data_IF_504118124040
#
_entry.id   IF_504118124040
#
_cell.length_a   1.000
_cell.length_b   1.000
_cell.length_c   1.000
_cell.angle_alpha   90.00
_cell.angle_beta   90.00
_cell.angle_gamma   90.00
#
_symmetry.space_group_name_H-M   'P 1'
#
loop_
_entity.id
_entity.type
_entity.pdbx_description
1 polymer ?
#
# COMPACT_ATOMS: atom_id res chain seq x y z
N UNK A 1 -6.15 2.90 -13.20
CA UNK A 1 -7.65 2.16 -13.15
C UNK A 1 -8.32 3.04 -12.08
N UNK A 2 -9.40 2.26 -12.01
CA UNK A 2 -10.29 3.37 -11.00
C UNK A 2 -9.78 3.55 -9.59
N UNK A 3 -8.80 2.57 -9.30
CA UNK A 3 -7.78 2.83 -7.61
C UNK A 3 -6.61 3.22 -8.10
N UNK A 4 -6.65 3.94 -9.26
CA UNK A 4 -4.60 3.57 -9.68
C UNK A 4 -4.93 4.94 -9.91
N UNK A 5 -4.56 6.01 -9.65
CA UNK A 5 -4.15 7.39 -11.04
C UNK A 5 -2.86 7.59 -11.80
N UNK A 6 -2.01 6.69 -11.79
CA UNK A 6 -0.57 6.22 -12.57
C UNK A 6 0.27 7.19 -11.80
N UNK A 7 0.06 7.75 -10.81
CA UNK A 7 1.40 8.51 -10.39
C UNK A 7 1.55 7.70 -9.17
N UNK A 8 3.41 8.40 -8.81
CA UNK A 8 3.82 7.65 -7.94
C UNK A 8 3.84 8.79 -6.93
N UNK A 9 2.67 8.84 -6.72
CA UNK A 9 2.60 9.33 -5.14
C UNK A 9 1.86 8.40 -3.84
N UNK A 10 2.34 9.55 -2.93
CA UNK A 10 2.00 8.30 -1.77
C UNK A 10 0.42 8.43 -1.82
N UNK A 11 -0.73 9.26 -2.07
CA UNK A 11 -2.17 9.32 -2.31
C UNK A 11 -2.20 8.00 -3.25
N UNK A 12 -1.69 7.71 -4.07
CA UNK A 12 -2.17 7.07 -5.18
C UNK A 12 -1.54 5.65 -4.57
N UNK A 13 -0.38 5.69 -3.81
CA UNK A 13 -0.07 4.83 -2.87
C UNK A 13 -1.00 3.91 -1.60
N UNK A 14 -1.61 5.09 -1.04
CA UNK A 14 -2.53 4.62 0.22
C UNK A 14 -4.12 4.47 -0.73
N UNK A 15 -4.43 4.85 -2.07
CA UNK A 15 -5.56 4.76 -2.32
C UNK A 15 -5.73 3.28 -3.45
N UNK A 16 -5.11 2.45 -3.54
CA UNK A 16 -4.44 1.14 -4.00
C UNK A 16 -4.76 -0.33 -3.20
N UNK A 17 -4.70 0.45 -1.81
CA UNK A 17 -4.54 -0.20 -0.33
C UNK A 17 -5.84 -0.92 -0.36
N UNK A 18 -7.24 -0.44 -0.13
CA UNK A 18 -7.85 -0.99 0.40
C UNK A 18 -8.72 -1.89 -0.68
N UNK A 19 -8.78 -1.63 -2.06
CA UNK A 19 -9.17 -2.21 -3.29
C UNK A 19 -8.06 -3.82 -3.47
N UNK A 20 -6.56 -3.82 -3.18
CA UNK A 20 -5.89 -4.70 -2.53
C UNK A 20 -6.24 -5.84 -1.88
N UNK A 21 -6.62 -5.29 -0.72
CA UNK A 21 -7.43 -6.16 0.14
C UNK A 21 -8.54 -6.94 -0.21
N UNK A 22 -9.55 -6.20 -0.83
CA UNK A 22 -10.55 -6.41 -1.55
C UNK A 22 -10.90 -7.79 -2.27
N UNK A 23 -9.64 -7.33 -3.17
CA UNK A 23 -9.06 -8.25 -3.98
C UNK A 23 -8.70 -9.69 -3.35
N UNK A 24 -7.68 -9.82 -2.23
CA UNK A 24 -7.19 -10.93 -1.37
C UNK A 24 -8.67 -11.56 -1.03
N UNK A 25 -9.21 -10.62 -0.37
CA UNK A 25 -10.95 -11.33 0.14
C UNK A 25 -11.37 -12.54 -0.50
N UNK A 26 -12.32 -11.40 -1.68
CA UNK A 26 -12.69 -12.54 -2.99
C UNK A 26 -11.75 -13.72 -3.33
N UNK A 27 -10.69 -13.30 -3.68
CA UNK A 27 -9.79 -14.31 -3.90
C UNK A 27 -9.74 -15.62 -2.92
N UNK A 28 -9.63 -15.59 -1.78
CA UNK A 28 -9.58 -16.27 -0.65
C UNK A 28 -7.98 -16.41 -0.32
N UNK A 29 -6.99 -15.28 -0.39
CA UNK A 29 -5.75 -15.13 -0.09
C UNK A 29 -5.41 -14.82 1.53
N UNK A 30 -4.52 -15.80 2.33
CA UNK A 30 -4.36 -15.91 3.18
C UNK A 30 -3.10 -14.65 3.88
N UNK A 31 -2.23 -14.68 2.64
CA UNK A 31 -1.31 -13.97 2.80
C UNK A 31 -0.38 -13.49 1.44
N UNK A 32 0.17 -12.60 1.99
CA UNK A 32 0.94 -11.46 0.55
C UNK A 32 2.20 -11.14 1.30
N UNK A 33 3.18 -10.43 -0.46
CA UNK A 33 4.02 -10.32 0.08
C UNK A 33 4.75 -9.32 -0.46
N UNK A 34 5.72 -8.20 -0.13
CA UNK A 34 5.99 -6.57 -1.06
C UNK A 34 7.11 -6.52 -0.90
N UNK A 35 7.80 -5.77 -2.07
CA UNK A 35 8.96 -5.25 -1.80
C UNK A 35 8.59 -3.63 -1.12
N UNK A 36 9.32 -2.79 -1.02
CA UNK A 36 9.21 -1.52 -0.44
C UNK A 36 8.54 -0.83 -1.34
N UNK A 37 8.89 -0.73 -2.80
CA UNK A 37 8.96 0.15 -3.46
C UNK A 37 7.45 -0.58 -4.80
N UNK A 38 7.03 -2.07 -4.17
CA UNK A 38 5.97 -2.03 -4.58
C UNK A 38 4.53 -1.11 -4.51
N UNK A 39 4.70 -0.97 -2.97
CA UNK A 39 3.56 -0.22 -1.92
C UNK A 39 4.41 1.12 -1.89
N UNK A 40 5.13 1.75 -1.90
CA UNK A 40 5.17 3.08 -1.68
C UNK A 40 6.29 3.96 -2.56
N UNK A 41 5.92 5.07 -2.97
CA UNK A 41 6.54 5.78 -3.94
C UNK A 41 8.26 5.91 -3.16
N UNK A 42 9.38 6.62 -4.13
CA UNK A 42 10.42 6.86 -2.79
C UNK A 42 10.27 8.09 -3.01
N UNK A 43 11.00 8.51 -2.22
CA UNK A 43 11.30 10.35 -1.81
C UNK A 43 12.20 11.01 -2.49
N UNK A 44 12.37 12.47 -2.41
CA UNK A 44 13.63 12.83 -2.90
C UNK A 44 14.73 12.71 -2.12
N UNK A 45 14.80 12.34 -0.91
CA UNK A 45 15.84 11.89 0.52
C UNK A 45 15.33 11.00 0.60
N UNK A 46 16.91 9.97 1.72
CA UNK A 46 16.48 9.26 2.22
C UNK A 46 15.11 8.48 3.47
N UNK A 47 15.21 10.02 4.17
CA UNK A 47 13.99 10.36 5.59
C UNK A 47 12.48 10.86 4.54
N UNK A 48 12.74 10.95 3.98
CA UNK A 48 11.27 11.40 2.64
C UNK A 48 10.80 10.00 2.11
N UNK A 49 11.53 9.13 1.68
CA UNK A 49 11.42 7.70 1.43
C UNK A 49 11.16 6.93 2.65
N UNK A 50 11.63 6.99 3.61
CA UNK A 50 11.28 6.18 4.72
C UNK A 50 10.27 6.75 5.17
N UNK A 51 9.97 8.25 5.85
CA UNK A 51 8.54 8.72 6.15
C UNK A 51 7.74 8.11 5.15
N UNK A 52 7.30 8.14 3.67
CA UNK A 52 6.40 8.05 2.78
C UNK A 52 5.83 5.86 3.22
N UNK A 53 7.24 5.13 3.60
CA UNK A 53 6.88 3.86 3.26
C UNK A 53 6.64 3.37 4.68
N UNK A 54 6.98 4.46 6.09
CA UNK A 54 5.95 4.28 7.34
C UNK A 54 4.46 4.47 7.47
N UNK A 55 3.85 5.48 6.51
CA UNK A 55 2.60 5.74 6.26
C UNK A 55 1.89 4.84 5.73
N UNK A 56 2.39 3.87 4.45
CA UNK A 56 2.03 2.97 4.00
C UNK A 56 1.52 1.68 4.70
N UNK A 57 3.39 0.93 5.83
CA UNK A 57 3.09 0.61 6.54
C UNK A 57 2.18 0.06 7.16
N UNK A 58 1.81 1.75 8.29
CA UNK A 58 0.54 1.58 9.33
C UNK A 58 -0.83 1.30 8.61
N UNK A 59 -1.15 2.05 7.18
CA UNK A 59 -2.16 1.76 6.55
C UNK A 59 -3.03 0.46 6.04
N UNK A 60 -1.27 -0.39 5.82
CA UNK A 60 -0.87 -2.02 5.68
C UNK A 60 -1.64 -2.88 6.78
N UNK A 61 -1.17 -2.20 7.86
CA UNK A 61 -1.30 -3.09 9.49
C UNK A 61 -2.87 -3.09 9.38
N UNK A 62 -3.22 -1.69 9.60
CA UNK A 62 -4.59 -1.30 9.55
C UNK A 62 -5.51 -2.15 8.83
N UNK A 63 -5.32 -2.36 7.82
CA UNK A 63 -6.25 -3.22 6.46
C UNK A 63 -5.86 -4.64 7.21
N UNK A 64 -5.04 -5.31 7.50
CA UNK A 64 -4.51 -6.70 7.84
C UNK A 64 -5.78 -7.00 8.94
N UNK A 65 -5.54 -5.61 10.45
CA UNK A 65 -6.43 -5.80 11.48
C UNK A 65 -8.17 -5.99 11.19
N UNK A 66 -8.13 -5.40 10.02
CA UNK A 66 -9.65 -5.51 9.61
C UNK A 66 -9.73 -6.60 8.62
N UNK A 67 -8.98 -7.41 8.54
CA UNK A 67 -9.11 -8.51 7.47
C UNK A 67 -9.52 -9.66 8.12
N UNK A 68 -8.46 -9.71 8.72
CA UNK A 68 -8.50 -11.51 9.80
C UNK A 68 -6.95 -11.29 9.91
#
# INVERSE_FOLDING_TARGET
MPWDDGSDSLDNALARIPVFFEFLEKCQIDYYCFHDRDVSPEGATWAQTHSNLEKVTEALKSAQAASG
#
